data_IF_803597851597
#
_entry.id   IF_803597851597
#
_cell.length_a   1.000
_cell.length_b   1.000
_cell.length_c   1.000
_cell.angle_alpha   90.00
_cell.angle_beta   90.00
_cell.angle_gamma   90.00
#
_symmetry.space_group_name_H-M   'P 1'
#
loop_
_entity.id
_entity.type
_entity.pdbx_description
1 polymer ?
#
# COMPACT_ATOMS: atom_id res chain seq x y z
N UNK A 1 22.77 -7.81 -4.16
CA UNK A 1 21.88 -8.84 -3.53
C UNK A 1 21.02 -8.65 -5.07
N UNK A 2 20.62 -9.62 -5.17
CA UNK A 2 20.03 -10.00 -6.56
C UNK A 2 18.44 -9.63 -6.69
N UNK A 3 17.93 -8.83 -7.13
CA UNK A 3 16.09 -8.35 -6.85
C UNK A 3 15.45 -8.56 -7.73
N UNK A 4 15.67 -10.03 -8.34
CA UNK A 4 14.95 -11.34 -9.00
C UNK A 4 15.16 -12.58 -8.37
N UNK A 5 14.30 -13.42 -8.10
CA UNK A 5 13.52 -14.40 -7.81
C UNK A 5 14.79 -15.96 -9.00
N UNK A 6 15.35 -16.45 -9.01
CA UNK A 6 15.96 -17.37 -9.58
C UNK A 6 15.31 -17.91 -10.21
N UNK A 7 13.80 -18.19 -10.10
CA UNK A 7 12.96 -18.83 -10.70
C UNK A 7 12.02 -17.83 -11.62
N UNK A 8 12.33 -16.41 -11.70
CA UNK A 8 11.75 -15.53 -12.74
C UNK A 8 11.86 -15.93 -13.76
N UNK A 9 10.83 -15.66 -15.04
CA UNK A 9 10.80 -15.73 -16.59
C UNK A 9 10.67 -14.91 -16.91
N UNK A 10 11.80 -14.15 -17.45
CA UNK A 10 11.63 -12.72 -18.25
C UNK A 10 11.53 -12.85 -19.41
N UNK A 11 11.08 -12.76 -20.13
CA UNK A 11 11.24 -12.66 -21.76
C UNK A 11 11.39 -11.12 -22.49
N UNK A 12 12.51 -10.75 -23.93
CA UNK A 12 12.36 -9.89 -23.94
C UNK A 12 10.88 -9.41 -24.51
N UNK A 13 10.10 -7.91 -24.36
CA UNK A 13 9.54 -7.36 -24.95
C UNK A 13 8.16 -7.12 -23.80
N UNK A 14 8.59 -8.12 -22.33
CA UNK A 14 7.59 -7.99 -21.25
C UNK A 14 7.45 -6.66 -20.61
N UNK A 15 6.22 -5.94 -20.26
CA UNK A 15 6.17 -4.66 -20.08
C UNK A 15 7.26 -4.47 -18.57
N UNK A 16 7.51 -3.84 -18.06
CA UNK A 16 8.03 -3.04 -16.89
C UNK A 16 7.05 -1.75 -16.36
N UNK A 17 6.66 -2.62 -14.86
CA UNK A 17 5.89 -1.36 -13.94
C UNK A 17 6.75 -1.35 -12.52
N UNK A 18 6.14 -0.38 -11.92
CA UNK A 18 5.87 -0.25 -10.60
C UNK A 18 5.80 -0.72 -9.75
N UNK A 19 6.36 -1.61 -8.76
CA UNK A 19 5.75 -2.55 -8.08
C UNK A 19 4.75 -1.79 -6.51
N UNK A 20 4.89 -0.79 -6.39
CA UNK A 20 4.93 -0.25 -4.92
C UNK A 20 5.14 -0.40 -3.95
N UNK A 21 6.16 -1.11 -3.52
CA UNK A 21 6.60 -1.99 -2.18
C UNK A 21 7.45 -1.32 -1.41
N UNK A 22 8.07 0.11 -2.15
CA UNK A 22 8.52 0.87 -0.61
C UNK A 22 7.10 2.23 -0.50
N UNK A 23 6.56 2.00 -0.77
CA UNK A 23 5.21 2.68 -0.89
C UNK A 23 4.96 4.27 -1.42
N UNK A 24 6.18 4.76 -1.92
CA UNK A 24 6.38 6.18 -2.18
C UNK A 24 6.01 6.71 -4.03
N UNK A 25 5.24 5.17 -4.49
CA UNK A 25 4.72 4.77 -5.68
C UNK A 25 4.03 4.25 -6.05
N UNK A 26 2.87 4.18 -6.69
CA UNK A 26 2.34 3.37 -6.39
C UNK A 26 2.12 2.12 -7.67
N UNK A 27 1.36 1.26 -7.25
CA UNK A 27 1.79 0.27 -8.06
C UNK A 27 1.18 0.00 -9.71
N UNK A 28 2.27 -0.51 -10.49
CA UNK A 28 1.42 -0.60 -11.92
C UNK A 28 1.40 0.80 -12.86
N UNK A 29 2.40 1.52 -12.23
CA UNK A 29 2.96 2.40 -13.22
C UNK A 29 3.44 2.27 -13.94
N UNK A 30 3.54 2.62 -15.56
CA UNK A 30 4.26 1.89 -16.66
C UNK A 30 5.49 2.66 -16.52
N UNK A 31 6.46 1.75 -16.86
CA UNK A 31 8.13 2.67 -17.18
C UNK A 31 8.78 1.73 -18.57
N UNK A 32 8.66 0.76 -19.21
CA UNK A 32 8.64 0.28 -20.59
C UNK A 32 8.88 -1.16 -21.13
N UNK A 33 9.23 -1.40 -21.65
CA UNK A 33 9.93 -3.01 -21.96
C UNK A 33 11.56 -3.50 -21.56
N UNK A 34 11.20 -4.42 -21.40
CA UNK A 34 12.69 -5.53 -21.59
C UNK A 34 13.34 -5.08 -23.14
N UNK A 35 14.02 -5.04 -23.20
CA UNK A 35 14.80 -4.85 -24.52
C UNK A 35 15.97 -5.53 -25.15
N UNK A 36 16.60 -6.30 -23.49
CA UNK A 36 17.77 -6.97 -23.52
C UNK A 36 17.82 -7.96 -22.17
N UNK A 37 18.41 -8.87 -22.14
CA UNK A 37 18.88 -10.12 -21.66
C UNK A 37 20.06 -10.46 -21.07
N UNK A 38 21.09 -9.75 -19.90
CA UNK A 38 22.82 -9.77 -19.85
C UNK A 38 23.01 -10.39 -18.98
N UNK A 39 23.78 -11.21 -18.66
CA UNK A 39 24.55 -12.28 -17.47
C UNK A 39 23.96 -11.52 -16.27
N UNK A 40 22.32 -11.93 -16.12
CA UNK A 40 21.72 -11.64 -14.98
C UNK A 40 20.96 -10.47 -14.58
N UNK A 41 21.57 -9.54 -15.32
CA UNK A 41 20.87 -7.67 -15.85
C UNK A 41 19.86 -8.06 -16.37
N UNK A 42 18.78 -7.04 -16.68
CA UNK A 42 17.48 -6.76 -17.39
C UNK A 42 17.52 -5.64 -17.73
N UNK A 43 17.60 -5.50 -19.27
CA UNK A 43 17.46 -3.78 -19.90
C UNK A 43 16.38 -3.62 -20.45
N UNK A 44 15.98 -2.65 -20.14
CA UNK A 44 14.82 -1.89 -20.14
C UNK A 44 14.35 -0.56 -21.14
N UNK A 45 13.99 -0.60 -22.42
CA UNK A 45 14.03 0.61 -23.39
C UNK A 45 12.36 1.09 -22.55
N UNK A 46 12.27 2.48 -22.42
CA UNK A 46 11.94 3.29 -21.44
C UNK A 46 11.02 3.17 -22.65
N UNK A 47 9.22 3.66 -22.27
CA UNK A 47 8.21 4.07 -22.96
C UNK A 47 8.54 5.69 -22.97
N UNK A 48 9.25 6.43 -22.08
CA UNK A 48 9.11 7.95 -22.25
C UNK A 48 10.27 7.99 -22.54
N UNK A 49 10.08 9.58 -24.15
CA UNK A 49 11.28 9.86 -24.61
C UNK A 49 11.63 11.21 -23.77
N UNK A 50 12.57 10.98 -22.89
CA UNK A 50 13.53 12.22 -22.04
C UNK A 50 14.13 13.48 -22.70
N UNK A 51 14.58 13.16 -24.11
CA UNK A 51 15.06 14.09 -24.58
C UNK A 51 13.93 14.93 -24.99
N UNK A 52 12.20 14.59 -24.96
CA UNK A 52 10.87 15.10 -25.94
C UNK A 52 10.00 15.44 -24.54
N UNK A 53 10.52 16.20 -23.51
CA UNK A 53 9.52 16.57 -22.20
C UNK A 53 9.09 17.63 -22.35
N UNK A 54 7.40 17.97 -23.06
CA UNK A 54 7.22 18.67 -23.09
C UNK A 54 6.13 19.23 -21.55
N UNK A 55 5.31 18.21 -21.17
CA UNK A 55 4.97 18.01 -19.76
C UNK A 55 5.17 17.27 -18.88
N UNK A 56 5.00 17.35 -17.03
CA UNK A 56 6.09 16.68 -16.36
C UNK A 56 4.70 16.87 -15.26
N UNK A 57 4.54 15.94 -14.36
CA UNK A 57 3.59 15.74 -13.54
C UNK A 57 4.59 15.15 -12.22
N UNK A 58 4.89 16.42 -10.81
CA UNK A 58 5.38 15.96 -9.85
C UNK A 58 4.02 15.64 -8.68
N UNK A 59 4.21 14.92 -8.23
CA UNK A 59 3.22 13.92 -7.24
C UNK A 59 3.54 13.13 -5.85
N UNK A 60 3.13 13.96 -5.04
CA UNK A 60 3.12 13.58 -3.58
C UNK A 60 2.18 12.60 -3.58
N UNK A 61 2.63 10.86 -3.36
CA UNK A 61 1.63 9.80 -3.17
C UNK A 61 1.30 9.36 -1.75
N UNK A 62 2.08 9.98 -0.91
CA UNK A 62 1.98 9.95 0.71
C UNK A 62 0.73 10.69 0.76
N UNK A 63 0.61 11.79 0.63
CA UNK A 63 -0.25 12.87 1.09
C UNK A 63 -1.72 12.31 0.54
N UNK A 64 -1.70 11.45 -0.72
CA UNK A 64 -3.13 10.45 -0.99
C UNK A 64 -3.63 9.56 -0.25
N UNK A 65 -2.72 9.55 0.85
CA UNK A 65 -3.20 8.23 1.52
C UNK A 65 -4.43 8.88 2.44
N UNK A 66 -5.95 9.13 1.23
CA UNK A 66 -6.97 9.51 2.38
C UNK A 66 -7.36 8.28 3.20
N UNK A 67 -7.46 8.58 4.71
CA UNK A 67 -7.86 8.20 6.09
C UNK A 67 -9.06 8.74 5.73
N UNK A 68 -10.67 7.99 5.81
CA UNK A 68 -11.41 8.68 5.92
C UNK A 68 -11.67 8.92 7.74
N UNK A 69 -12.18 10.55 8.25
CA UNK A 69 -12.72 10.50 9.29
C UNK A 69 -14.18 10.00 9.28
N UNK A 70 -14.66 8.32 9.52
CA UNK A 70 -16.00 7.97 10.44
C UNK A 70 -16.58 8.33 10.89
N UNK A 71 -17.79 9.12 11.12
CA UNK A 71 -18.22 9.89 12.60
C UNK A 71 -18.80 8.98 13.40
N UNK A 72 -17.77 8.31 14.13
CA UNK A 72 -18.73 6.54 15.35
C UNK A 72 -17.06 5.93 15.61
N UNK A 73 -16.58 6.00 16.93
CA UNK A 73 -15.62 5.24 17.42
C UNK A 73 -14.64 5.46 18.52
N UNK A 74 -15.56 6.98 19.44
CA UNK A 74 -14.61 6.74 20.43
C UNK A 74 -14.49 5.95 21.53
N UNK A 75 -13.25 4.90 21.65
CA UNK A 75 -12.70 4.31 22.50
C UNK A 75 -11.56 4.05 22.77
N UNK A 76 -11.10 3.89 23.51
CA UNK A 76 -11.13 4.45 24.87
C UNK A 76 -10.32 3.74 26.20
N UNK A 77 -8.80 3.88 25.93
CA UNK A 77 -7.49 3.71 27.20
C UNK A 77 -8.16 4.89 28.31
N UNK A 78 -8.74 4.69 29.07
CA UNK A 78 -8.86 5.03 30.45
C UNK A 78 -8.03 5.22 31.59
N UNK A 79 -7.91 6.42 32.12
CA UNK A 79 -7.40 5.98 33.72
C UNK A 79 -8.09 6.69 34.69
N UNK A 80 -7.91 6.50 36.04
CA UNK A 80 -8.35 7.09 37.42
C UNK A 80 -10.33 7.29 37.64
N UNK A 81 -10.63 6.34 38.46
CA UNK A 81 -11.27 5.95 39.95
C UNK A 81 -11.28 7.81 40.35
N UNK A 82 -12.48 7.37 41.27
CA UNK A 82 -13.24 6.58 41.94
C UNK A 82 -14.56 6.28 41.45
N UNK A 83 -15.84 6.09 41.94
CA UNK A 83 -16.42 5.53 43.46
C UNK A 83 -18.03 5.20 43.02
N UNK A 84 -17.75 4.47 44.98
CA UNK A 84 -19.05 4.61 45.61
C UNK A 84 -20.46 3.69 44.70
N UNK A 85 -20.72 2.58 45.40
CA UNK A 85 -22.28 2.06 45.72
C UNK A 85 -22.78 1.01 44.41
N UNK A 86 -22.97 -0.16 45.35
CA UNK A 86 -23.39 -1.00 44.66
C UNK A 86 -24.39 -2.13 45.83
N UNK A 87 -25.91 -1.92 45.43
CA UNK A 87 -26.79 -3.13 45.74
C UNK A 87 -28.01 -3.74 44.80
N UNK A 88 -28.42 -4.74 45.16
CA UNK A 88 -29.73 -5.25 44.13
C UNK A 88 -29.27 -6.10 43.09
N UNK A 89 -29.43 -7.46 42.92
CA UNK A 89 -29.73 -8.21 43.55
C UNK A 89 -31.37 -9.07 42.61
N UNK A 90 -31.12 -10.31 41.98
CA UNK A 90 -32.28 -10.98 40.91
C UNK A 90 -33.17 -12.04 41.80
N UNK A 91 -34.28 -12.40 41.55
CA UNK A 91 -34.12 -13.37 39.80
C UNK A 91 -36.15 -12.62 39.69
N UNK A 92 -36.80 -13.13 39.61
CA UNK A 92 -37.12 -14.05 38.23
C UNK A 92 -38.55 -13.99 36.88
N UNK A 93 -39.12 -14.88 36.44
CA UNK A 93 -39.01 -16.08 36.22
C UNK A 93 -39.35 -16.54 34.67
N UNK A 94 -39.50 -17.73 34.10
CA UNK A 94 -40.32 -18.10 33.31
C UNK A 94 -40.09 -17.72 32.00
N UNK A 95 -41.01 -18.72 30.78
CA UNK A 95 -40.72 -20.07 30.34
C UNK A 95 -41.17 -20.08 29.23
N UNK A 96 -40.41 -21.40 28.50
CA UNK A 96 -40.43 -22.15 27.69
C UNK A 96 -40.55 -21.69 26.08
#
# INVERSE_FOLDING_TARGET
MELLSPKARIDVGMRVTTSGHSGQLPSGLAIGRVSSLQKGEVQVQSFVDFDRLEYVMVVDWEARKFTPILPGGSGGTGNTVTEGGQPSLAPTDTTQ
#
